data_IF_825720102145
#
_entry.id   IF_825720102145
#
_cell.length_a   1.000
_cell.length_b   1.000
_cell.length_c   1.000
_cell.angle_alpha   90.00
_cell.angle_beta   90.00
_cell.angle_gamma   90.00
#
_symmetry.space_group_name_H-M   'P 1'
#
loop_
_entity.id
_entity.type
_entity.pdbx_description
1 polymer ?
#
# COMPACT_ATOMS: atom_id res chain seq x y z
N UNK A 1 -27.05 -8.76 8.89
CA UNK A 1 -26.46 -7.77 8.10
C UNK A 1 -25.18 -8.57 7.89
N UNK A 2 -24.58 -9.05 7.43
CA UNK A 2 -22.86 -9.43 6.98
C UNK A 2 -22.40 -8.15 7.30
N UNK A 3 -21.33 -8.49 8.12
CA UNK A 3 -19.96 -7.78 8.63
C UNK A 3 -18.72 -8.28 8.08
N UNK A 4 -18.89 -8.26 6.46
CA UNK A 4 -17.95 -8.56 5.55
C UNK A 4 -17.74 -7.26 4.88
N UNK A 5 -17.98 -6.11 5.53
CA UNK A 5 -17.22 -5.11 4.20
C UNK A 5 -15.99 -4.15 5.00
N UNK A 6 -15.78 -3.78 6.47
CA UNK A 6 -14.88 -2.96 7.06
C UNK A 6 -13.52 -3.64 6.89
N UNK A 7 -13.35 -3.54 5.71
CA UNK A 7 -11.87 -3.33 5.23
C UNK A 7 -11.42 -2.42 5.51
N UNK A 8 -10.58 -2.13 6.06
CA UNK A 8 -9.91 -0.32 6.04
C UNK A 8 -8.95 -0.19 5.41
N UNK A 9 -8.81 1.16 4.86
CA UNK A 9 -8.04 1.81 3.82
C UNK A 9 -7.03 0.57 3.78
N UNK A 10 -6.04 0.73 5.08
CA UNK A 10 -4.53 0.27 5.32
C UNK A 10 -4.90 -1.46 4.59
N UNK A 11 -5.79 -2.16 5.41
CA UNK A 11 -5.94 -3.39 5.22
C UNK A 11 -5.84 -3.92 3.48
N UNK A 12 -6.86 -3.05 3.30
CA UNK A 12 -7.12 -3.08 1.99
C UNK A 12 -5.75 -2.73 0.72
N UNK A 13 -4.79 -1.71 1.18
CA UNK A 13 -3.27 -1.65 0.77
C UNK A 13 -2.53 -2.81 1.02
N UNK A 14 -2.16 -3.22 2.41
CA UNK A 14 -1.70 -4.61 2.37
C UNK A 14 -2.00 -5.92 1.45
N UNK A 15 -3.29 -5.89 1.49
CA UNK A 15 -4.06 -6.85 0.23
C UNK A 15 -3.40 -6.96 -0.72
N UNK A 16 -3.51 -5.51 -1.26
CA UNK A 16 -3.22 -5.25 -2.87
C UNK A 16 -1.62 -5.38 -2.89
N UNK A 17 -0.94 -5.26 -2.28
CA UNK A 17 0.44 -5.28 -2.11
C UNK A 17 0.82 -6.82 -1.95
N UNK A 18 0.33 -7.27 -1.43
CA UNK A 18 0.92 -8.98 -1.31
C UNK A 18 -0.11 -9.58 -1.92
N UNK A 19 -1.37 -9.46 -2.77
CA UNK A 19 -1.86 -10.37 -4.23
C UNK A 19 -1.08 -9.88 -5.40
N UNK A 20 -0.39 -8.71 -5.61
CA UNK A 20 0.49 -8.27 -6.18
C UNK A 20 -0.27 -7.45 -7.65
N UNK A 21 -1.33 -7.21 -7.58
CA UNK A 21 -2.30 -6.06 -8.26
C UNK A 21 -1.11 -4.71 -8.54
N UNK A 22 -0.54 -4.61 -7.05
CA UNK A 22 0.71 -3.56 -7.47
C UNK A 22 1.78 -3.92 -7.30
N UNK A 23 2.17 -2.66 -7.77
CA UNK A 23 3.61 -2.75 -7.85
C UNK A 23 4.55 -1.59 -6.95
N UNK A 24 3.97 -0.97 -6.45
CA UNK A 24 4.68 0.66 -5.75
C UNK A 24 2.93 1.08 -4.56
N UNK A 25 3.46 1.97 -4.10
CA UNK A 25 2.45 2.79 -3.51
C UNK A 25 1.92 2.94 -3.99
N UNK A 26 2.17 4.53 -4.90
CA UNK A 26 1.03 4.94 -5.71
C UNK A 26 -0.03 4.46 -6.49
N UNK A 27 0.08 2.72 -7.07
CA UNK A 27 -0.40 2.02 -7.64
C UNK A 27 -1.74 1.44 -6.95
N UNK A 28 -1.30 0.97 -5.61
CA UNK A 28 -2.18 0.60 -4.16
C UNK A 28 -3.34 2.08 -4.16
N UNK A 29 -2.41 3.23 -4.17
CA UNK A 29 -3.30 4.41 -3.95
C UNK A 29 -3.75 4.42 -5.03
N UNK A 30 -3.98 4.64 -6.59
CA UNK A 30 -5.02 4.58 -7.62
C UNK A 30 -5.71 3.22 -7.56
N UNK A 31 -5.50 2.26 -6.94
CA UNK A 31 -6.28 1.13 -7.16
C UNK A 31 -7.67 1.14 -6.00
N UNK A 32 -7.38 1.75 -4.45
CA UNK A 32 -7.96 2.08 -3.60
C UNK A 32 -8.78 3.15 -4.29
N UNK A 33 -8.19 4.27 -4.36
CA UNK A 33 -9.34 5.67 -5.30
C UNK A 33 -10.25 4.75 -5.91
N UNK A 34 -9.92 3.86 -7.26
CA UNK A 34 -10.63 3.69 -8.07
C UNK A 34 -12.03 2.26 -7.65
N UNK A 35 -11.77 1.88 -6.01
CA UNK A 35 -12.46 1.12 -5.60
C UNK A 35 -13.43 2.00 -4.63
N UNK A 36 -13.02 2.84 -4.50
CA UNK A 36 -14.07 4.37 -3.88
C UNK A 36 -13.66 4.51 -1.98
N UNK A 37 -12.42 4.16 -2.26
CA UNK A 37 -11.66 4.42 -0.84
C UNK A 37 -11.10 5.99 -0.79
N UNK A 38 -12.18 6.78 0.30
CA UNK A 38 -11.77 7.91 0.43
C UNK A 38 -10.87 8.17 1.53
N UNK A 39 -9.53 8.98 1.58
CA UNK A 39 -8.56 9.41 2.74
C UNK A 39 -7.51 8.54 2.48
N UNK A 40 -7.35 7.61 1.19
CA UNK A 40 -6.44 6.55 1.03
C UNK A 40 -4.68 7.76 1.07
N UNK A 41 -4.48 8.96 0.92
CA UNK A 41 -3.10 9.80 1.51
C UNK A 41 -3.10 10.11 2.69
N UNK A 42 -4.43 10.54 3.56
CA UNK A 42 -3.92 10.51 5.18
C UNK A 42 -3.52 9.09 5.63
N UNK A 43 -4.68 8.11 5.64
CA UNK A 43 -4.10 6.77 5.91
C UNK A 43 -2.54 6.17 5.80
N UNK A 44 -2.07 6.31 3.99
CA UNK A 44 -1.12 6.28 3.92
C UNK A 44 0.26 6.70 3.57
N UNK A 45 0.04 8.24 4.66
CA UNK A 45 0.68 8.87 4.86
C UNK A 45 1.67 8.68 5.98
N UNK A 46 1.33 8.03 7.10
CA UNK A 46 2.03 7.47 7.65
C UNK A 46 3.74 6.43 7.33
N UNK A 47 4.79 7.66 8.11
CA UNK A 47 6.01 6.59 7.57
C UNK A 47 6.04 5.03 7.89
N UNK A 48 5.50 4.36 8.96
CA UNK A 48 5.65 3.17 9.74
C UNK A 48 4.64 2.37 8.33
N UNK A 49 3.78 2.44 7.63
CA UNK A 49 2.62 2.34 7.08
C UNK A 49 3.43 2.01 5.49
N UNK A 50 3.94 3.23 4.80
CA UNK A 50 4.64 3.36 3.82
C UNK A 50 5.89 2.30 3.75
N UNK A 51 7.21 2.25 4.74
CA UNK A 51 8.00 1.49 4.78
C UNK A 51 7.24 -0.31 4.89
N UNK A 52 6.32 -0.68 5.84
CA UNK A 52 5.69 -1.82 5.76
C UNK A 52 5.32 -2.09 4.34
N UNK A 53 4.31 -1.57 3.75
CA UNK A 53 4.09 -1.53 2.53
C UNK A 53 4.71 -2.10 1.34
N UNK A 54 6.25 -0.86 1.66
CA UNK A 54 7.11 -0.99 0.34
C UNK A 54 7.80 -2.53 1.12
N UNK A 55 8.08 -3.00 2.24
CA UNK A 55 8.77 -4.10 2.87
C UNK A 55 7.53 -5.29 2.21
N UNK A 56 6.53 -5.35 1.82
CA UNK A 56 5.47 -6.43 1.40
C UNK A 56 5.43 -6.38 -0.13
N UNK A 57 6.00 -5.43 -0.51
CA UNK A 57 6.09 -4.98 -2.17
C UNK A 57 7.50 -5.83 -2.63
N UNK A 58 8.79 -5.27 -1.97
CA UNK A 58 9.90 -6.53 -1.73
C UNK A 58 10.12 -7.39 -1.69
N UNK A 59 9.22 -8.07 -0.65
CA UNK A 59 9.53 -9.30 0.07
C UNK A 59 8.58 -9.91 -1.50
N UNK A 60 8.08 -9.86 -2.29
CA UNK A 60 7.33 -9.93 -3.00
C UNK A 60 8.31 -10.29 -4.57
N UNK A 61 9.48 -9.62 -4.63
CA UNK A 61 10.70 -9.67 -5.75
C UNK A 61 9.57 -8.33 -6.58
N UNK A 62 8.90 -7.58 -6.37
CA UNK A 62 8.83 -6.33 -7.11
C UNK A 62 9.74 -5.06 -6.62
N UNK A 63 10.45 -5.14 -7.47
CA UNK A 63 11.32 -4.03 -7.76
C UNK A 63 10.72 -2.96 -7.50
N UNK A 64 10.05 -2.30 -6.42
CA UNK A 64 9.84 -0.85 -6.55
C UNK A 64 10.81 -0.11 -6.84
N UNK A 65 11.37 0.29 -8.28
CA UNK A 65 11.61 1.41 -8.85
C UNK A 65 10.82 3.00 -7.98
N UNK A 66 11.75 2.59 -6.68
CA UNK A 66 11.64 4.07 -6.55
C UNK A 66 13.11 4.41 -5.91
N UNK A 67 13.36 5.88 -7.18
CA UNK A 67 14.43 6.50 -6.55
C UNK A 67 14.47 7.45 -5.26
N UNK A 68 15.11 6.76 -4.17
CA UNK A 68 16.03 7.45 -3.61
C UNK A 68 16.21 6.73 -2.51
N UNK A 69 17.35 7.72 -2.62
CA UNK A 69 19.01 6.87 -1.76
C UNK A 69 19.17 7.87 -0.05
N UNK A 70 18.78 7.03 0.67
CA UNK A 70 19.86 7.28 1.86
C UNK A 70 19.49 6.85 3.08
N UNK A 71 20.10 5.64 3.66
CA UNK A 71 21.24 6.37 4.56
C UNK A 71 20.44 6.55 5.80
N UNK A 72 20.82 5.83 7.21
CA UNK A 72 22.23 4.94 7.44
C UNK A 72 21.92 4.57 8.77
N UNK A 73 23.10 3.74 8.91
CA UNK A 73 23.30 3.49 10.50
C UNK A 73 22.41 1.70 11.03
#
# INVERSE_FOLDING_TARGET
MRKDNEISTIERAFQLARSGACHSVADIRTQLAAEGYDGVHGHLNGASIQRQLREALAARGVEAKDDDTSGDE
#
